data_IF_598191357188
#
_entry.id   IF_598191357188
#
_cell.length_a   1.000
_cell.length_b   1.000
_cell.length_c   1.000
_cell.angle_alpha   90.00
_cell.angle_beta   90.00
_cell.angle_gamma   90.00
#
_symmetry.space_group_name_H-M   'P 1'
#
loop_
_entity.id
_entity.type
_entity.pdbx_description
1 polymer ?
#
# COMPACT_ATOMS: atom_id res chain seq x y z
N UNK A 1 -45.33 -2.07 13.91
CA UNK A 1 -44.70 -1.13 13.39
C UNK A 1 -43.40 -2.22 12.67
N UNK A 2 -43.52 -2.23 10.96
CA UNK A 2 -42.52 -3.45 10.52
C UNK A 2 -41.04 -3.37 11.48
N UNK A 3 -40.91 -4.41 11.65
CA UNK A 3 -39.20 -4.84 11.71
C UNK A 3 -39.02 -4.93 10.31
N UNK A 4 -37.73 -3.36 10.37
CA UNK A 4 -37.20 -3.53 8.85
C UNK A 4 -36.16 -4.95 9.36
N UNK A 5 -35.76 -5.37 8.40
CA UNK A 5 -35.00 -7.06 8.41
C UNK A 5 -33.80 -6.53 8.34
N UNK A 6 -32.86 -7.42 9.46
CA UNK A 6 -31.31 -7.19 9.83
C UNK A 6 -30.44 -6.34 8.24
N UNK A 7 -30.70 -6.67 6.92
CA UNK A 7 -30.31 -6.20 6.02
C UNK A 7 -30.50 -4.65 6.00
N UNK A 8 -32.04 -4.28 5.91
CA UNK A 8 -31.93 -2.92 6.03
C UNK A 8 -31.01 -2.18 6.70
N UNK A 9 -31.45 -2.28 7.79
CA UNK A 9 -30.22 -1.97 8.91
C UNK A 9 -28.86 -1.79 8.80
N UNK A 10 -27.68 -2.58 8.35
CA UNK A 10 -26.68 -2.73 7.46
C UNK A 10 -26.89 -1.77 6.40
N UNK A 11 -28.12 -1.48 5.69
CA UNK A 11 -27.78 -1.12 4.12
C UNK A 11 -28.46 0.69 4.61
N UNK A 12 -28.50 0.58 5.83
CA UNK A 12 -28.99 2.18 6.46
C UNK A 12 -27.69 3.00 7.08
N UNK A 13 -26.94 1.99 7.74
CA UNK A 13 -25.66 2.35 8.43
C UNK A 13 -24.71 3.09 7.00
N UNK A 14 -24.94 2.42 5.56
CA UNK A 14 -24.13 2.57 4.75
C UNK A 14 -23.28 4.33 4.52
N UNK A 15 -22.38 4.39 4.62
CA UNK A 15 -22.07 5.84 4.12
C UNK A 15 -22.37 5.93 2.19
N UNK A 16 -23.50 6.69 2.69
CA UNK A 16 -24.34 7.02 1.36
C UNK A 16 -23.04 7.65 0.42
N UNK A 17 -21.85 8.18 0.68
CA UNK A 17 -21.63 9.55 -0.27
C UNK A 17 -20.22 8.95 -1.12
N UNK A 18 -19.90 7.44 -1.00
CA UNK A 18 -17.93 7.28 -1.43
C UNK A 18 -17.91 5.31 -2.01
N UNK A 19 -18.00 5.17 -3.45
CA UNK A 19 -18.13 3.70 -4.33
C UNK A 19 -17.37 2.68 -3.63
N UNK A 20 -16.11 3.15 -2.97
CA UNK A 20 -15.08 1.84 -2.57
C UNK A 20 -15.81 1.49 -1.17
N UNK A 21 -16.46 2.22 -0.10
CA UNK A 21 -17.17 1.34 0.68
C UNK A 21 -18.27 0.30 0.37
N UNK A 22 -18.10 0.37 -0.91
CA UNK A 22 -19.53 -0.61 -1.30
C UNK A 22 -18.47 -2.18 -1.43
N UNK A 23 -17.68 -2.42 -1.66
CA UNK A 23 -17.17 -3.37 -1.49
C UNK A 23 -16.43 -3.81 -0.43
N UNK A 24 -16.00 -2.98 -0.18
CA UNK A 24 -16.15 -3.36 2.03
C UNK A 24 -17.35 -3.78 2.47
N UNK A 25 -18.23 -3.42 2.31
CA UNK A 25 -19.61 -3.96 2.84
C UNK A 25 -19.71 -5.23 2.46
N UNK A 26 -19.82 -5.62 0.93
CA UNK A 26 -20.00 -6.30 -0.02
C UNK A 26 -18.89 -7.80 0.84
N UNK A 27 -17.65 -7.54 1.00
CA UNK A 27 -16.43 -8.17 1.59
C UNK A 27 -17.18 -8.79 3.15
N UNK A 28 -17.33 -7.90 3.88
CA UNK A 28 -17.63 -7.91 5.44
C UNK A 28 -18.80 -8.94 5.32
N UNK A 29 -20.25 -8.56 4.33
CA UNK A 29 -21.52 -9.70 4.36
C UNK A 29 -20.83 -11.29 3.74
N UNK A 30 -20.15 -10.89 2.84
CA UNK A 30 -19.29 -12.52 2.48
C UNK A 30 -18.72 -13.45 3.58
N UNK A 31 -17.67 -12.96 4.39
CA UNK A 31 -17.45 -12.99 5.59
C UNK A 31 -17.88 -13.47 6.76
N UNK A 32 -19.16 -12.70 6.98
CA UNK A 32 -20.28 -13.49 7.66
C UNK A 32 -21.26 -14.53 7.40
N UNK A 33 -21.52 -14.80 5.93
CA UNK A 33 -21.64 -15.93 5.85
C UNK A 33 -20.77 -17.27 5.82
N UNK A 34 -19.58 -17.06 6.45
CA UNK A 34 -18.45 -18.07 6.65
C UNK A 34 -18.45 -19.05 7.69
N UNK A 35 -18.95 -20.38 7.71
CA UNK A 35 -19.54 -20.95 8.93
C UNK A 35 -18.39 -21.26 10.23
N UNK A 36 -17.32 -20.73 9.67
CA UNK A 36 -15.51 -21.10 10.93
C UNK A 36 -15.45 -20.09 11.91
N UNK A 37 -15.80 -18.77 11.20
CA UNK A 37 -15.63 -17.19 12.16
C UNK A 37 -16.65 -17.77 13.51
N UNK A 38 -17.57 -18.43 13.14
CA UNK A 38 -18.79 -18.07 14.51
C UNK A 38 -18.16 -19.70 15.51
N UNK A 39 -17.48 -20.60 15.42
CA UNK A 39 -16.86 -21.65 16.10
C UNK A 39 -16.31 -21.17 16.89
N UNK A 40 -15.17 -20.19 16.65
CA UNK A 40 -13.78 -20.02 17.28
C UNK A 40 -14.29 -18.83 18.18
N UNK A 41 -15.33 -17.63 17.68
CA UNK A 41 -15.75 -16.74 19.00
C UNK A 41 -16.70 -17.25 20.07
N UNK A 42 -17.31 -18.41 20.18
CA UNK A 42 -18.32 -19.06 21.03
C UNK A 42 -17.03 -19.77 21.63
N UNK A 43 -16.35 -20.46 21.04
CA UNK A 43 -15.02 -21.06 22.25
C UNK A 43 -14.05 -20.24 23.29
N UNK A 44 -14.19 -19.10 22.80
CA UNK A 44 -13.27 -18.35 23.83
C UNK A 44 -14.07 -17.32 24.36
N UNK A 45 -15.49 -17.33 24.56
CA UNK A 45 -16.47 -16.68 25.74
C UNK A 45 -16.24 -17.34 27.31
N UNK A 46 -16.60 -16.79 28.22
CA UNK A 46 -16.29 -16.92 29.50
C UNK A 46 -17.12 -18.09 29.93
N UNK A 47 -16.82 -19.40 30.21
CA UNK A 47 -18.14 -20.21 30.65
C UNK A 47 -19.36 -19.47 31.39
N UNK A 48 -19.47 -18.92 32.09
CA UNK A 48 -20.44 -18.36 33.01
C UNK A 48 -21.69 -17.30 31.87
N UNK A 49 -20.95 -16.93 30.90
CA UNK A 49 -21.24 -15.84 30.24
C UNK A 49 -22.13 -16.87 29.17
N UNK A 50 -21.20 -17.95 28.61
CA UNK A 50 -21.61 -19.38 27.83
C UNK A 50 -22.86 -19.59 28.05
N UNK A 51 -22.66 -20.04 29.32
CA UNK A 51 -23.97 -20.63 29.91
C UNK A 51 -25.42 -19.88 29.70
N UNK A 52 -25.47 -18.75 30.47
CA UNK A 52 -26.08 -17.40 30.25
C UNK A 52 -26.74 -17.20 28.66
N UNK A 53 -25.95 -17.65 28.09
CA UNK A 53 -26.20 -17.08 26.51
C UNK A 53 -26.59 -18.25 25.90
N UNK A 54 -26.21 -19.71 25.91
CA UNK A 54 -27.06 -21.02 25.61
C UNK A 54 -28.25 -20.95 26.00
N UNK A 55 -28.60 -20.71 27.33
CA UNK A 55 -29.56 -21.18 27.94
C UNK A 55 -30.93 -19.82 27.62
N UNK A 56 -30.20 -18.54 27.35
CA UNK A 56 -31.74 -17.97 27.42
C UNK A 56 -32.15 -17.78 25.38
N UNK A 57 -30.95 -18.30 24.68
CA UNK A 57 -31.06 -18.38 23.32
C UNK A 57 -31.25 -20.32 23.00
N UNK A 58 -31.29 -21.42 23.81
CA UNK A 58 -32.05 -22.57 23.39
C UNK A 58 -33.24 -22.50 22.81
N UNK A 59 -34.11 -21.47 22.39
CA UNK A 59 -35.35 -22.19 21.79
C UNK A 59 -34.80 -21.63 19.87
N UNK A 60 -34.16 -20.77 19.69
CA UNK A 60 -33.75 -20.17 18.51
C UNK A 60 -32.91 -21.10 17.79
N UNK A 61 -33.34 -21.11 16.20
CA UNK A 61 -32.59 -21.54 15.66
C UNK A 61 -31.10 -20.70 15.23
N UNK A 62 -29.91 -21.69 14.84
CA UNK A 62 -28.67 -21.01 15.26
C UNK A 62 -28.59 -19.70 14.73
N UNK A 63 -29.07 -19.72 13.49
CA UNK A 63 -29.13 -18.49 12.88
C UNK A 63 -29.79 -17.25 13.52
N UNK A 64 -30.27 -17.50 14.34
CA UNK A 64 -30.98 -16.17 14.83
C UNK A 64 -30.08 -15.78 15.96
N UNK A 65 -29.58 -16.75 16.56
CA UNK A 65 -28.58 -16.37 17.86
C UNK A 65 -27.87 -15.11 17.20
N UNK A 66 -26.83 -15.60 16.05
CA UNK A 66 -26.02 -15.24 15.35
C UNK A 66 -26.44 -13.78 15.20
N UNK A 67 -27.71 -13.41 14.10
CA UNK A 67 -28.24 -12.32 13.98
C UNK A 67 -28.54 -11.53 15.21
N UNK A 68 -28.64 -12.11 16.60
CA UNK A 68 -29.26 -11.49 17.62
C UNK A 68 -28.03 -10.50 18.02
N UNK A 69 -26.74 -11.48 18.36
CA UNK A 69 -25.38 -11.51 18.71
C UNK A 69 -24.64 -10.55 17.75
N UNK A 70 -25.44 -10.17 16.57
CA UNK A 70 -24.74 -8.88 15.77
C UNK A 70 -25.47 -7.98 15.59
N UNK A 71 -26.85 -8.12 15.94
CA UNK A 71 -27.37 -7.16 16.30
C UNK A 71 -27.38 -6.44 17.56
N UNK A 72 -27.34 -6.83 18.42
CA UNK A 72 -26.78 -6.08 19.52
C UNK A 72 -25.93 -5.50 19.62
N UNK A 73 -24.65 -5.60 18.70
CA UNK A 73 -23.25 -5.17 18.44
C UNK A 73 -23.39 -4.39 17.78
N UNK A 74 -24.54 -4.05 16.74
CA UNK A 74 -24.78 -2.77 16.03
C UNK A 74 -25.84 -1.78 16.72
N UNK A 75 -26.65 -2.15 17.58
CA UNK A 75 -27.97 -1.40 18.17
C UNK A 75 -26.98 -0.86 19.02
N UNK A 76 -25.69 -0.98 19.69
CA UNK A 76 -24.69 -0.32 20.55
C UNK A 76 -24.11 0.38 19.70
N UNK A 77 -24.28 1.53 19.74
CA UNK A 77 -23.68 2.74 18.46
C UNK A 77 -22.46 3.34 18.58
N UNK A 78 -21.82 2.70 17.43
CA UNK A 78 -20.62 3.34 17.30
C UNK A 78 -19.87 2.54 16.55
N UNK A 79 -19.83 1.21 16.36
CA UNK A 79 -18.53 0.22 15.63
C UNK A 79 -18.90 0.03 14.50
N UNK A 80 -19.14 0.42 13.44
CA UNK A 80 -18.91 0.04 12.32
C UNK A 80 -17.21 -0.68 12.28
N UNK A 81 -16.16 0.04 13.20
CA UNK A 81 -14.98 -0.74 12.79
C UNK A 81 -14.77 -1.95 13.76
N UNK A 82 -15.58 -1.93 15.60
CA UNK A 82 -15.05 -3.08 16.22
C UNK A 82 -15.92 -4.13 15.37
N UNK A 83 -17.01 -4.28 14.50
CA UNK A 83 -17.29 -5.48 13.74
C UNK A 83 -16.67 -5.55 12.81
N UNK A 84 -15.98 -4.78 12.15
CA UNK A 84 -15.26 -5.00 11.22
C UNK A 84 -13.70 -5.40 11.64
N UNK A 85 -13.66 -5.61 12.96
CA UNK A 85 -12.07 -5.66 13.56
C UNK A 85 -12.58 -7.41 14.27
N UNK A 86 -13.64 -7.39 14.53
CA UNK A 86 -14.10 -8.86 15.48
C UNK A 86 -14.16 -10.21 14.04
N UNK A 87 -14.63 -8.93 12.83
CA UNK A 87 -14.15 -9.99 11.56
C UNK A 87 -13.03 -10.06 10.83
N UNK A 88 -12.56 -8.99 11.28
CA UNK A 88 -10.60 -8.86 11.16
C UNK A 88 -9.78 -9.83 11.39
N UNK A 89 -10.02 -10.87 10.89
CA UNK A 89 -8.83 -11.87 11.90
C UNK A 89 -7.56 -11.10 11.46
N UNK A 90 -6.78 -11.11 12.21
CA UNK A 90 -4.76 -10.46 12.04
C UNK A 90 -4.28 -11.03 11.05
N UNK A 91 -3.84 -9.85 10.21
CA UNK A 91 -2.71 -10.41 9.15
C UNK A 91 -1.68 -11.13 9.64
N UNK A 92 -2.08 -12.40 9.11
CA UNK A 92 -0.19 -13.08 9.98
C UNK A 92 0.52 -13.66 8.52
N UNK A 93 1.82 -13.29 8.95
CA UNK A 93 2.57 -13.05 7.24
C UNK A 93 3.38 -14.56 8.09
N UNK A 94 3.52 -15.48 6.80
CA UNK A 94 4.26 -16.58 7.49
C UNK A 94 5.60 -16.60 6.21
N UNK A 95 7.23 -16.39 6.60
CA UNK A 95 7.99 -16.46 6.00
C UNK A 95 8.68 -17.82 5.66
N UNK A 96 9.20 -18.36 4.28
CA UNK A 96 9.84 -19.29 4.30
C UNK A 96 10.86 -19.32 5.00
N UNK A 97 12.40 -20.35 4.66
CA UNK A 97 13.67 -19.69 4.86
C UNK A 97 14.39 -18.90 3.85
N UNK A 98 15.32 -17.78 4.68
CA UNK A 98 15.48 -17.10 3.37
C UNK A 98 16.64 -17.94 2.15
N UNK A 99 16.67 -17.65 1.46
CA UNK A 99 17.10 -17.93 0.08
C UNK A 99 18.36 -17.01 -0.14
N UNK A 100 19.54 -17.14 -0.74
CA UNK A 100 20.05 -16.24 -2.31
C UNK A 100 19.84 -16.37 -3.40
N UNK A 101 19.16 -16.14 -3.67
CA UNK A 101 18.72 -15.82 -5.22
C UNK A 101 20.05 -15.24 -6.02
N UNK A 102 19.87 -15.59 -7.42
CA UNK A 102 20.97 -15.31 -8.45
C UNK A 102 21.73 -14.38 -8.30
N UNK A 103 21.59 -13.06 -7.87
CA UNK A 103 21.98 -12.21 -7.36
C UNK A 103 22.65 -12.10 -6.39
N UNK A 104 22.65 -12.70 -5.44
CA UNK A 104 23.46 -13.03 -4.14
C UNK A 104 22.79 -11.72 -3.08
N UNK A 105 21.49 -11.80 -3.11
CA UNK A 105 20.71 -11.21 -2.35
C UNK A 105 19.92 -12.49 -1.38
N UNK A 106 19.75 -12.09 -0.25
CA UNK A 106 18.84 -12.76 0.12
C UNK A 106 17.40 -12.20 -0.15
N UNK A 107 16.49 -13.44 -0.32
CA UNK A 107 15.17 -13.32 -0.54
C UNK A 107 14.30 -14.20 0.22
N UNK A 108 13.03 -13.61 0.57
CA UNK A 108 12.04 -14.56 1.55
C UNK A 108 10.91 -14.69 0.73
N UNK A 109 9.88 -15.77 0.98
CA UNK A 109 8.67 -16.11 0.42
C UNK A 109 7.86 -15.74 1.15
N UNK A 110 6.98 -15.20 1.42
CA UNK A 110 5.90 -14.55 1.86
C UNK A 110 4.46 -15.16 1.78
N UNK A 111 4.20 -16.11 2.85
CA UNK A 111 2.17 -16.05 2.42
C UNK A 111 1.67 -14.95 3.60
N UNK A 112 0.51 -14.88 3.04
CA UNK A 112 -0.29 -13.63 3.88
C UNK A 112 -1.68 -14.20 4.03
N UNK A 113 -2.06 -14.02 4.89
CA UNK A 113 -3.74 -14.63 5.62
C UNK A 113 -4.11 -13.05 6.02
N UNK A 114 -5.10 -13.12 5.40
CA UNK A 114 -6.01 -11.55 6.21
C UNK A 114 -5.70 -10.10 5.50
N UNK A 115 -4.74 -10.57 4.81
CA UNK A 115 -4.12 -9.31 3.86
C UNK A 115 -4.90 -8.53 2.62
N UNK A 116 -5.66 -7.95 2.67
CA UNK A 116 -5.85 -7.12 1.34
C UNK A 116 -5.17 -7.05 0.15
N UNK A 117 -5.18 -7.67 -0.55
CA UNK A 117 -4.83 -7.76 -2.20
C UNK A 117 -3.53 -8.83 -2.57
N UNK A 118 -2.87 -9.82 -1.18
CA UNK A 118 -2.41 -10.39 -1.32
C UNK A 118 -2.62 -11.64 -0.94
N UNK A 119 -3.02 -12.54 -1.92
CA UNK A 119 -3.76 -13.84 -1.77
C UNK A 119 -2.84 -15.26 -2.30
N UNK A 120 -1.58 -14.83 -2.48
CA UNK A 120 -0.43 -15.67 -2.66
C UNK A 120 0.54 -15.62 -2.56
N UNK A 121 1.25 -16.39 -2.65
CA UNK A 121 3.07 -16.60 -1.98
C UNK A 121 3.64 -15.32 -2.91
N UNK A 122 4.30 -14.03 -2.41
CA UNK A 122 5.13 -13.51 -2.84
C UNK A 122 6.53 -13.17 -2.47
N UNK A 123 7.25 -13.13 -3.04
CA UNK A 123 8.83 -13.45 -2.99
C UNK A 123 9.04 -11.37 -2.74
N UNK A 124 10.10 -11.60 -1.53
CA UNK A 124 10.79 -10.11 -0.95
C UNK A 124 12.00 -10.59 -0.73
N UNK A 125 12.76 -9.66 -1.48
CA UNK A 125 14.42 -9.17 -0.84
C UNK A 125 15.09 -8.03 -0.85
N UNK A 126 15.58 -8.14 0.33
CA UNK A 126 16.61 -7.54 1.31
C UNK A 126 17.40 -6.19 0.27
N UNK A 127 17.24 -5.42 0.01
CA UNK A 127 17.65 -4.52 -0.69
C UNK A 127 19.18 -4.63 -0.01
N UNK A 128 20.46 -4.31 -0.89
CA UNK A 128 21.88 -4.16 -0.77
C UNK A 128 21.92 -3.09 0.15
N UNK A 129 22.95 -2.95 1.17
CA UNK A 129 23.58 -2.11 2.20
C UNK A 129 22.68 -2.20 3.45
N UNK A 130 21.45 -2.80 3.12
CA UNK A 130 20.71 -2.56 4.09
C UNK A 130 21.34 -3.66 5.47
N UNK A 131 20.99 -2.87 7.14
CA UNK A 131 21.27 -3.74 7.81
C UNK A 131 20.23 -4.59 8.65
N UNK A 132 19.11 -5.31 8.24
CA UNK A 132 17.99 -5.74 8.03
C UNK A 132 18.59 -7.07 8.41
N UNK A 133 18.11 -7.65 9.42
CA UNK A 133 18.24 -9.02 9.64
C UNK A 133 16.92 -9.80 8.98
N UNK A 134 17.14 -11.00 7.82
CA UNK A 134 16.15 -11.49 8.14
C UNK A 134 14.58 -12.04 8.56
N UNK A 135 15.24 -12.48 9.58
CA UNK A 135 14.16 -12.66 10.54
C UNK A 135 13.07 -11.30 11.14
N UNK A 136 13.15 -9.93 10.66
CA UNK A 136 12.71 -8.90 10.66
C UNK A 136 11.65 -8.60 9.72
N UNK A 137 11.86 -9.59 8.86
CA UNK A 137 10.78 -9.00 7.47
C UNK A 137 9.07 -9.90 7.24
N UNK A 138 9.01 -10.38 8.01
CA UNK A 138 7.47 -10.87 8.58
C UNK A 138 6.86 -9.60 9.30
N UNK A 139 7.64 -9.10 10.37
CA UNK A 139 7.38 -8.24 10.95
C UNK A 139 7.18 -6.98 10.33
N UNK A 140 7.65 -6.79 9.05
CA UNK A 140 7.63 -5.36 8.02
C UNK A 140 6.71 -5.82 7.82
N UNK A 141 6.42 -6.44 6.65
CA UNK A 141 5.34 -7.76 5.62
C UNK A 141 3.57 -7.24 7.20
N UNK A 142 4.14 -7.96 7.90
CA UNK A 142 3.00 -7.62 9.28
C UNK A 142 2.06 -6.43 9.10
N UNK A 143 3.13 -5.09 9.35
CA UNK A 143 3.11 -4.32 9.72
C UNK A 143 2.49 -3.31 7.92
N UNK A 144 2.86 -3.80 6.98
CA UNK A 144 2.33 -3.04 6.14
C UNK A 144 0.65 -3.50 5.68
N UNK A 145 0.26 -5.10 6.10
CA UNK A 145 -0.53 -5.46 5.88
C UNK A 145 -1.71 -4.33 6.55
N UNK A 146 -1.25 -4.14 7.87
CA UNK A 146 -2.15 -4.01 8.81
C UNK A 146 -2.18 -1.92 8.74
N UNK A 147 -1.35 -1.60 7.67
CA UNK A 147 -1.38 -0.25 7.42
C UNK A 147 -2.63 -0.55 6.05
N UNK A 148 -1.96 -1.32 5.28
CA UNK A 148 -3.30 -1.16 4.27
C UNK A 148 -4.53 -2.13 4.69
N UNK A 149 -5.17 -2.55 5.34
CA UNK A 149 -6.61 -3.06 5.72
C UNK A 149 -7.10 -1.70 6.34
N UNK A 150 -6.19 -0.75 7.17
CA UNK A 150 -6.63 0.44 7.87
C UNK A 150 -7.21 1.58 6.68
N UNK A 151 -6.44 1.50 5.48
CA UNK A 151 -6.36 2.08 4.19
C UNK A 151 -7.82 2.35 3.66
N UNK A 152 -7.97 0.59 3.53
CA UNK A 152 -8.67 -0.30 2.97
C UNK A 152 -10.22 0.50 3.71
N UNK A 153 -10.13 0.27 4.94
CA UNK A 153 -11.60 0.68 6.09
C UNK A 153 -11.76 2.08 5.58
N UNK A 154 -10.90 3.06 5.91
CA UNK A 154 -11.12 4.29 5.76
C UNK A 154 -11.36 5.19 4.51
N UNK A 155 -11.39 3.93 3.41
CA UNK A 155 -11.54 4.48 1.99
C UNK A 155 -11.09 5.69 1.34
N UNK A 156 -10.07 6.40 1.31
CA UNK A 156 -9.11 6.71 0.80
C UNK A 156 -7.44 7.55 1.27
N UNK A 157 -6.59 7.21 0.39
CA UNK A 157 -5.35 7.50 0.92
C UNK A 157 -4.77 8.60 0.65
N UNK A 158 -5.62 9.22 -0.50
CA UNK A 158 -4.82 10.41 -1.43
C UNK A 158 -5.96 11.57 -1.68
N UNK A 159 -5.47 12.24 -0.92
CA UNK A 159 -6.50 14.22 -1.79
C UNK A 159 -6.93 13.75 -3.12
N UNK A 160 -8.05 13.54 -3.31
CA UNK A 160 -8.79 14.24 -4.24
C UNK A 160 -7.82 15.04 -5.19
N UNK A 161 -6.83 14.29 -6.48
CA UNK A 161 -5.63 15.09 -7.52
C UNK A 161 -7.15 16.56 -7.68
N UNK A 162 -8.31 16.63 -7.55
CA UNK A 162 -9.39 17.09 -8.09
C UNK A 162 -10.39 17.83 -6.96
N UNK A 163 -10.84 18.67 -6.93
CA UNK A 163 -12.58 18.69 -6.39
C UNK A 163 -13.26 18.00 -7.17
N UNK A 164 -14.41 17.78 -6.72
CA UNK A 164 -15.82 16.70 -7.49
C UNK A 164 -15.84 17.57 -8.77
N UNK A 165 -15.85 16.57 -10.20
CA UNK A 165 -16.10 17.58 -11.35
C UNK A 165 -17.06 18.53 -11.44
N UNK A 166 -18.45 18.23 -10.61
CA UNK A 166 -19.26 19.17 -10.21
C UNK A 166 -18.85 20.79 -9.91
N UNK A 167 -18.03 20.47 -8.79
CA UNK A 167 -17.51 21.81 -8.20
C UNK A 167 -16.62 22.95 -9.22
N UNK A 168 -15.87 22.14 -10.29
CA UNK A 168 -15.44 22.97 -11.37
C UNK A 168 -16.10 22.99 -12.24
N UNK A 169 -17.10 23.39 -12.53
CA UNK A 169 -18.05 23.67 -13.28
C UNK A 169 -18.84 24.83 -12.97
N UNK A 170 -19.07 25.49 -11.54
CA UNK A 170 -19.78 26.86 -11.23
C UNK A 170 -18.81 27.24 -10.53
N UNK A 171 -19.14 28.95 -10.29
CA UNK A 171 -18.45 29.29 -9.16
C UNK A 171 -18.99 29.70 -7.99
N UNK A 172 -17.80 29.51 -6.79
CA UNK A 172 -18.36 29.10 -5.23
C UNK A 172 -17.82 29.08 -4.90
N UNK A 173 -17.73 29.01 -3.27
CA UNK A 173 -17.41 28.28 -2.41
C UNK A 173 -17.77 27.04 -1.56
N UNK A 174 -16.82 26.02 -1.70
CA UNK A 174 -17.24 24.95 -1.27
C UNK A 174 -16.91 24.03 -0.31
N UNK A 175 -17.62 23.04 0.51
CA UNK A 175 -16.52 22.07 1.66
C UNK A 175 -16.71 20.97 1.15
N UNK A 176 -15.53 19.81 1.43
CA UNK A 176 -15.56 18.53 1.20
C UNK A 176 -15.15 17.97 2.44
N UNK A 177 -15.55 17.48 3.24
CA UNK A 177 -15.25 16.87 4.21
C UNK A 177 -14.60 15.20 4.03
N UNK A 178 -13.44 14.83 4.16
CA UNK A 178 -12.61 13.23 3.06
C UNK A 178 -12.14 12.57 4.35
N UNK A 179 -12.42 10.94 4.70
CA UNK A 179 -11.60 10.54 5.80
C UNK A 179 -10.32 9.97 5.09
N UNK A 180 -9.57 9.90 6.03
CA UNK A 180 -7.78 9.65 5.38
C UNK A 180 -7.19 9.18 6.58
N UNK A 181 -6.63 7.86 6.01
CA UNK A 181 -5.89 7.41 7.28
C UNK A 181 -3.94 8.07 7.12
N UNK A 182 -3.85 8.00 8.13
CA UNK A 182 -2.12 8.85 7.83
C UNK A 182 -1.35 7.10 7.85
N UNK A 183 -0.16 7.77 6.88
CA UNK A 183 0.15 6.56 5.72
C UNK A 183 1.33 5.58 6.91
N UNK A 184 1.95 6.14 7.78
CA UNK A 184 2.36 5.61 8.62
C UNK A 184 2.04 5.79 10.25
N UNK A 185 2.70 4.65 11.14
CA UNK A 185 2.70 4.48 12.70
C UNK A 185 3.48 5.36 13.22
N UNK A 186 3.07 6.02 14.31
CA UNK A 186 3.51 7.10 14.96
C UNK A 186 3.52 6.47 16.18
N UNK A 187 4.66 6.74 17.07
CA UNK A 187 5.04 6.46 18.76
C UNK A 187 4.40 8.10 19.32
N UNK A 188 3.02 7.58 20.48
CA UNK A 188 2.53 8.74 21.46
C UNK A 188 3.72 9.18 22.25
N UNK A 189 3.94 10.57 22.08
CA UNK A 189 4.15 11.19 22.90
C UNK A 189 3.32 11.17 24.41
N UNK A 190 2.81 11.81 24.25
CA UNK A 190 1.38 11.99 25.19
C UNK A 190 0.14 12.21 24.70
N UNK A 191 -0.83 11.99 25.61
CA UNK A 191 -2.47 11.45 25.15
C UNK A 191 -3.04 11.43 26.39
N UNK A 192 -4.10 12.93 25.83
CA UNK A 192 -5.33 13.07 26.94
C UNK A 192 -6.60 12.99 26.09
N UNK A 193 -8.04 13.73 26.60
CA UNK A 193 -8.97 13.59 26.33
C UNK A 193 -9.51 14.42 25.28
N UNK A 194 -8.56 15.30 24.96
CA UNK A 194 -8.13 16.38 24.07
C UNK A 194 -7.12 16.80 23.45
N UNK A 195 -6.26 15.93 23.60
CA UNK A 195 -5.44 16.01 22.66
C UNK A 195 -3.75 14.50 22.18
N UNK A 196 -3.64 14.61 21.30
CA UNK A 196 -2.55 13.33 20.90
C UNK A 196 -1.03 13.84 20.13
N UNK A 197 -0.57 14.00 21.29
CA UNK A 197 1.10 14.23 20.63
C UNK A 197 1.45 13.25 20.28
N UNK A 198 2.55 13.12 19.15
CA UNK A 198 3.06 11.95 18.25
C UNK A 198 4.02 12.07 17.46
N UNK A 199 4.93 11.08 17.71
CA UNK A 199 6.47 11.48 16.91
C UNK A 199 6.60 10.36 15.87
N UNK A 200 7.53 10.97 14.94
CA UNK A 200 7.88 9.89 13.80
C UNK A 200 9.35 10.07 13.33
N UNK A 201 9.74 9.78 11.83
CA UNK A 201 10.46 10.36 11.33
C UNK A 201 10.07 12.03 11.14
N UNK A 202 11.34 12.55 10.43
CA UNK A 202 11.47 14.33 10.18
C UNK A 202 10.33 14.79 9.04
N UNK A 203 9.83 13.99 8.77
CA UNK A 203 8.54 13.98 7.20
C UNK A 203 7.37 13.33 7.73
N UNK A 204 7.27 12.91 9.18
CA UNK A 204 6.02 12.55 9.25
C UNK A 204 5.15 12.42 10.56
N UNK A 205 6.24 13.86 11.40
CA UNK A 205 5.85 13.90 12.41
C UNK A 205 4.84 15.24 12.72
N UNK A 206 3.48 15.27 12.90
CA UNK A 206 2.23 16.02 13.03
C UNK A 206 3.44 17.39 13.50
N UNK A 207 3.40 18.54 12.95
CA UNK A 207 4.28 19.67 13.63
C UNK A 207 3.07 19.95 15.00
N UNK A 208 2.04 19.88 14.82
CA UNK A 208 1.13 20.29 16.27
C UNK A 208 0.52 18.87 17.21
N UNK A 209 -0.32 18.88 18.18
CA UNK A 209 -0.78 18.12 18.78
C UNK A 209 -2.04 17.77 17.88
N UNK A 210 -2.30 16.74 17.86
CA UNK A 210 -3.76 16.27 17.41
C UNK A 210 -4.75 16.66 18.29
N UNK A 211 -6.06 17.20 17.21
CA UNK A 211 -7.17 17.44 18.18
C UNK A 211 -8.25 16.32 18.74
N UNK A 212 -8.20 15.61 19.89
CA UNK A 212 -9.58 14.87 19.96
C UNK A 212 -10.44 15.23 20.51
N UNK A 213 -11.79 14.69 20.34
CA UNK A 213 -13.41 15.04 20.41
C UNK A 213 -13.59 13.64 21.22
N UNK A 214 -15.02 14.33 21.65
CA UNK A 214 -15.74 13.35 22.55
C UNK A 214 -16.58 12.17 21.61
N UNK A 215 -16.11 12.14 20.35
CA UNK A 215 -16.38 11.04 19.45
C UNK A 215 -15.25 10.31 18.59
N UNK A 216 -14.01 10.61 19.68
CA UNK A 216 -12.82 9.76 18.63
C UNK A 216 -12.65 8.28 19.53
N UNK A 217 -12.90 7.44 18.72
CA UNK A 217 -12.63 6.14 18.90
C UNK A 217 -11.03 5.28 19.67
N UNK A 218 -11.33 4.89 20.38
CA UNK A 218 -9.82 4.21 20.51
C UNK A 218 -9.65 2.61 19.86
N UNK A 219 -8.92 2.08 19.80
CA UNK A 219 -8.54 0.73 19.37
C UNK A 219 -7.52 0.39 19.78
N UNK A 220 -7.77 -0.99 20.68
CA UNK A 220 -6.34 -1.43 21.11
C UNK A 220 -6.69 -3.22 20.95
N UNK A 221 -5.61 -3.74 20.93
CA UNK A 221 -5.93 -5.34 20.78
C UNK A 221 -7.31 -5.68 19.65
N UNK A 222 -7.50 -4.96 18.76
CA UNK A 222 -8.59 -5.50 17.68
C UNK A 222 -9.77 -4.85 18.47
N UNK A 223 -10.13 -4.41 19.40
CA UNK A 223 -10.98 -3.90 20.80
C UNK A 223 -11.27 -2.37 20.54
N UNK A 224 -12.54 -1.95 20.66
CA UNK A 224 -13.36 -0.64 21.03
C UNK A 224 -12.72 -0.40 22.18
N UNK A 225 -12.05 0.41 22.71
CA UNK A 225 -11.50 0.79 23.72
C UNK A 225 -11.68 1.97 24.05
N UNK A 226 -10.97 2.18 25.57
CA UNK A 226 -10.61 3.81 26.19
C UNK A 226 -9.66 4.13 26.28
N UNK A 227 -8.93 5.55 25.80
CA UNK A 227 -8.13 6.65 26.09
C UNK A 227 -6.74 5.74 26.92
N UNK A 228 -7.20 5.22 28.24
CA UNK A 228 -6.70 5.34 28.80
C UNK A 228 -5.82 3.81 28.80
N UNK A 229 -5.91 3.08 27.93
CA UNK A 229 -5.21 2.04 26.75
C UNK A 229 -3.85 2.52 25.96
N UNK A 230 -4.16 3.55 26.04
CA UNK A 230 -3.19 4.27 24.69
C UNK A 230 -2.32 4.96 26.24
N UNK A 231 -0.69 4.64 26.04
CA UNK A 231 0.25 5.16 26.46
C UNK A 231 1.30 6.00 25.84
N UNK A 232 1.79 6.67 26.53
CA UNK A 232 3.41 7.28 25.83
C UNK A 232 4.24 6.00 25.40
N UNK A 233 5.10 5.95 24.53
CA UNK A 233 5.79 4.89 23.58
C UNK A 233 4.85 3.50 23.29
N UNK A 234 3.58 3.58 23.14
CA UNK A 234 2.96 2.95 22.39
C UNK A 234 2.77 3.42 21.07
N UNK A 235 3.00 2.91 19.80
CA UNK A 235 2.66 2.31 18.47
C UNK A 235 1.13 2.53 17.86
N UNK A 236 0.99 3.86 17.32
CA UNK A 236 -0.62 4.34 16.62
C UNK A 236 -0.58 4.47 15.66
N UNK A 237 -1.32 3.89 14.82
CA UNK A 237 -1.91 4.65 13.33
C UNK A 237 -2.82 5.14 13.85
N UNK A 238 -3.87 6.23 13.36
CA UNK A 238 -4.76 7.20 13.27
C UNK A 238 -5.59 7.57 11.34
N UNK A 239 -6.85 7.97 11.89
CA UNK A 239 -7.76 8.00 11.09
C UNK A 239 -8.46 9.32 11.37
N UNK A 240 -8.39 10.17 10.35
CA UNK A 240 -8.95 11.81 10.60
C UNK A 240 -9.49 12.05 9.54
N UNK A 241 -10.70 12.76 9.90
CA UNK A 241 -11.71 13.71 8.80
C UNK A 241 -10.68 14.98 8.34
N UNK A 242 -10.53 15.27 7.01
CA UNK A 242 -10.37 16.63 6.62
C UNK A 242 -11.09 17.64 5.86
N UNK A 243 -11.31 18.50 6.28
CA UNK A 243 -12.30 19.20 5.82
C UNK A 243 -11.18 20.17 5.05
N UNK A 244 -11.82 20.60 3.19
CA UNK A 244 -11.31 21.60 2.53
C UNK A 244 -12.21 22.71 2.29
N UNK A 245 -12.19 23.37 1.86
CA UNK A 245 -12.42 24.69 1.67
C UNK A 245 -12.20 24.83 -0.13
N UNK A 246 -12.92 24.51 -0.92
CA UNK A 246 -12.35 24.79 -2.81
C UNK A 246 -13.13 26.22 -2.62
N UNK A 247 -12.66 27.15 -3.31
CA UNK A 247 -13.03 28.15 -4.03
C UNK A 247 -13.06 28.21 -5.66
N UNK A 248 -13.83 28.22 -5.98
CA UNK A 248 -13.89 27.80 -7.48
C UNK A 248 -14.44 29.56 -8.05
N UNK A 249 -13.69 30.00 -9.18
CA UNK A 249 -13.35 31.11 -9.82
C UNK A 249 -13.29 31.29 -11.01
N UNK A 250 -14.67 31.73 -11.75
CA UNK A 250 -14.71 32.42 -13.10
C UNK A 250 -13.46 32.60 -13.87
N UNK A 251 -12.50 32.47 -14.83
CA UNK A 251 -11.44 33.18 -15.27
C UNK A 251 -11.69 33.12 -17.09
N UNK A 252 -10.62 34.24 -17.74
CA UNK A 252 -10.76 34.14 -19.42
C UNK A 252 -11.14 32.51 -19.58
N UNK A 253 -10.24 31.54 -19.03
CA UNK A 253 -9.82 30.46 -19.36
C UNK A 253 -10.52 29.46 -19.18
N UNK A 254 -11.79 29.38 -18.34
CA UNK A 254 -12.27 28.19 -17.53
C UNK A 254 -12.63 28.84 -16.39
N UNK A 255 -12.68 27.64 -15.73
CA UNK A 255 -12.59 27.93 -13.69
C UNK A 255 -11.19 27.61 -13.77
N UNK A 256 -11.26 28.22 -12.30
CA UNK A 256 -10.04 28.05 -11.65
C UNK A 256 -10.36 27.40 -10.08
N UNK A 257 -9.78 26.33 -9.75
CA UNK A 257 -10.34 25.67 -8.10
C UNK A 257 -8.99 25.64 -7.40
N UNK A 258 -9.30 26.50 -6.33
CA UNK A 258 -8.02 26.43 -5.01
C UNK A 258 -8.24 25.75 -4.23
N UNK A 259 -7.63 24.80 -3.65
CA UNK A 259 -8.33 24.40 -1.80
C UNK A 259 -7.41 24.73 -0.81
N UNK A 260 -8.16 24.73 0.21
CA UNK A 260 -7.04 25.17 1.39
C UNK A 260 -7.53 24.17 2.65
N UNK A 261 -7.00 23.65 3.41
CA UNK A 261 -7.24 22.24 4.55
C UNK A 261 -8.50 23.62 5.79
N UNK A 262 -9.25 24.05 6.15
CA UNK A 262 -10.26 24.47 6.82
C UNK A 262 -10.15 23.85 8.57
N UNK A 263 -10.31 22.36 8.13
CA UNK A 263 -10.59 21.47 9.61
C UNK A 263 -9.40 20.12 9.82
N UNK A 264 -9.04 19.57 10.80
CA UNK A 264 -8.50 18.25 10.70
C UNK A 264 -9.44 17.81 11.90
N UNK A 265 -10.02 16.78 12.36
CA UNK A 265 -10.41 15.91 13.28
C UNK A 265 -10.23 14.54 13.41
N UNK A 266 -9.33 13.84 14.25
CA UNK A 266 -8.93 12.54 14.89
C UNK A 266 -10.69 12.03 15.08
N UNK A 267 -11.01 11.43 14.09
CA UNK A 267 -12.10 10.35 14.34
C UNK A 267 -11.19 8.68 15.26
N UNK A 268 -10.58 8.15 14.65
CA UNK A 268 -9.90 6.88 15.33
C UNK A 268 -8.02 7.03 15.73
N UNK A 269 -8.32 6.45 16.38
CA UNK A 269 -6.68 6.15 16.94
C UNK A 269 -6.73 4.54 16.94
N UNK A 270 -5.40 4.05 16.88
CA UNK A 270 -5.59 2.36 16.59
C UNK A 270 -4.08 2.18 16.93
N UNK A 271 -3.90 1.46 18.29
CA UNK A 271 -2.84 0.49 18.52
C UNK A 271 -2.27 -0.05 18.05
N UNK A 272 -1.23 -0.41 17.68
CA UNK A 272 -0.63 -1.74 17.09
C UNK A 272 0.42 -2.52 17.71
N UNK A 273 0.63 -3.54 17.30
CA UNK A 273 1.45 -4.41 18.34
C UNK A 273 2.63 -4.15 17.92
N UNK A 274 3.40 -4.02 16.84
CA UNK A 274 4.72 -3.74 16.57
C UNK A 274 5.57 -2.21 17.02
N UNK A 275 6.06 -2.49 17.50
CA UNK A 275 7.36 -1.38 17.50
C UNK A 275 7.25 -0.02 15.90
N UNK A 276 6.86 1.26 16.35
CA UNK A 276 7.05 2.58 14.90
C UNK A 276 7.77 2.19 14.43
N UNK A 277 9.10 1.59 13.94
CA UNK A 277 9.95 1.64 12.94
C UNK A 277 9.42 0.54 12.08
N UNK A 278 8.84 -0.21 12.37
CA UNK A 278 8.39 -1.26 11.33
C UNK A 278 6.90 -0.37 10.58
N UNK A 279 6.39 0.05 11.18
CA UNK A 279 5.30 0.86 10.72
C UNK A 279 5.65 2.20 9.81
N UNK A 280 6.83 2.72 9.92
CA UNK A 280 7.25 4.05 9.22
C UNK A 280 8.32 3.25 7.87
N UNK A 281 8.66 4.59 7.20
CA UNK A 281 9.29 3.97 5.56
C UNK A 281 10.87 3.55 6.05
N UNK A 282 11.24 3.82 7.43
CA UNK A 282 12.65 3.39 7.12
C UNK A 282 13.22 1.90 7.71
N UNK A 283 12.28 0.74 7.96
CA UNK A 283 11.88 -0.75 7.52
C UNK A 283 11.63 -0.77 6.77
N UNK A 284 10.34 -0.51 6.04
CA UNK A 284 9.43 -0.16 4.70
C UNK A 284 10.49 -0.09 3.30
N UNK A 285 11.12 0.48 3.51
CA UNK A 285 11.96 0.86 2.31
C UNK A 285 13.41 0.12 2.56
N UNK A 286 13.86 -1.27 3.31
CA UNK A 286 14.45 -1.72 3.26
C UNK A 286 14.17 -3.15 2.69
N UNK A 287 13.15 -3.37 2.47
CA UNK A 287 13.01 -4.76 1.63
C UNK A 287 12.13 -4.17 0.26
N UNK A 288 12.21 -5.05 -0.92
CA UNK A 288 11.49 -4.77 -1.94
C UNK A 288 10.82 -6.05 -2.64
N UNK A 289 9.99 -5.73 -3.22
CA UNK A 289 8.68 -6.61 -3.46
C UNK A 289 8.96 -7.29 -5.44
N UNK A 290 9.00 -8.38 -5.38
CA UNK A 290 9.22 -8.80 -6.74
C UNK A 290 8.38 -9.44 -7.27
N UNK A 291 7.46 -8.74 -8.35
CA UNK A 291 6.51 -8.64 -9.44
C UNK A 291 7.16 -9.69 -10.28
N UNK A 292 6.41 -10.20 -11.37
CA UNK A 292 6.49 -10.17 -12.93
C UNK A 292 6.69 -9.43 -13.25
N UNK A 293 7.47 -9.16 -14.34
CA UNK A 293 7.96 -8.00 -15.05
C UNK A 293 6.73 -7.96 -16.05
N UNK A 294 6.15 -6.40 -16.10
CA UNK A 294 5.23 -5.55 -17.50
C UNK A 294 5.43 -6.73 -18.71
N UNK A 295 4.71 -7.78 -18.98
CA UNK A 295 4.47 -7.78 -20.46
C UNK A 295 5.41 -8.89 -20.45
N UNK A 296 6.27 -9.17 -19.50
CA UNK A 296 7.36 -10.35 -19.20
C UNK A 296 7.02 -11.60 -18.14
N UNK A 297 5.96 -12.00 -18.17
CA UNK A 297 5.73 -12.76 -17.15
C UNK A 297 6.57 -14.06 -16.36
N UNK A 298 7.31 -14.26 -17.56
CA UNK A 298 8.50 -15.49 -17.06
C UNK A 298 9.54 -14.49 -15.73
N UNK A 299 9.48 -13.32 -16.25
CA UNK A 299 10.93 -12.65 -15.24
C UNK A 299 10.35 -11.85 -14.72
N UNK A 300 11.18 -11.36 -13.44
CA UNK A 300 10.59 -10.98 -11.84
C UNK A 300 11.42 -9.57 -11.92
N UNK A 301 10.78 -8.58 -11.71
CA UNK A 301 11.04 -7.17 -11.82
C UNK A 301 10.88 -6.55 -9.82
N UNK A 302 11.62 -5.43 -9.75
CA UNK A 302 11.66 -4.89 -8.15
C UNK A 302 11.65 -3.25 -8.28
N UNK A 303 10.50 -2.99 -7.94
CA UNK A 303 10.73 -1.50 -8.37
C UNK A 303 11.82 -0.47 -7.12
N UNK A 304 12.83 -0.09 -7.91
CA UNK A 304 13.88 1.00 -6.95
C UNK A 304 13.90 2.42 -7.36
N UNK A 305 14.76 3.12 -6.41
CA UNK A 305 15.36 4.14 -7.00
C UNK A 305 16.35 4.05 -8.01
N UNK A 306 15.91 4.58 -9.07
CA UNK A 306 16.80 4.39 -10.23
C UNK A 306 17.26 5.33 -11.21
N UNK A 307 18.73 5.41 -11.37
CA UNK A 307 19.50 6.15 -12.37
C UNK A 307 18.87 6.18 -13.66
N UNK A 308 18.58 7.45 -14.70
CA UNK A 308 17.87 7.11 -16.54
C UNK A 308 19.63 7.16 -16.63
N UNK A 309 19.98 6.49 -17.69
CA UNK A 309 20.67 5.99 -18.60
C UNK A 309 20.50 6.67 -19.78
N UNK A 310 19.04 5.94 -20.26
CA UNK A 310 18.71 6.53 -21.37
C UNK A 310 17.40 6.35 -21.48
N UNK A 311 16.55 7.57 -21.95
CA UNK A 311 15.57 7.64 -22.24
C UNK A 311 15.11 8.55 -23.51
N UNK A 312 13.81 7.48 -24.35
CA UNK A 312 13.26 8.08 -25.78
C UNK A 312 11.71 8.13 -25.06
N UNK A 313 11.14 9.44 -24.94
CA UNK A 313 10.08 10.23 -24.65
C UNK A 313 9.29 9.75 -25.95
N UNK A 314 8.51 9.03 -26.77
CA UNK A 314 8.11 9.18 -28.04
C UNK A 314 7.83 10.67 -28.39
N UNK A 315 8.28 11.78 -29.08
CA UNK A 315 7.45 12.84 -29.38
C UNK A 315 6.05 12.79 -29.95
N UNK A 316 5.84 11.73 -30.05
CA UNK A 316 4.64 12.03 -31.37
C UNK A 316 3.24 10.78 -29.95
N UNK A 317 1.92 10.77 -29.71
CA UNK A 317 1.39 9.94 -29.21
C UNK A 317 1.31 8.74 -30.20
N UNK A 318 1.38 7.34 -30.01
CA UNK A 318 1.25 6.19 -30.35
C UNK A 318 -0.54 5.90 -30.60
N UNK A 319 -0.51 6.38 -31.81
CA UNK A 319 -2.14 6.01 -32.12
C UNK A 319 -2.60 4.75 -32.08
N UNK A 320 -3.66 4.83 -31.73
CA UNK A 320 -4.34 3.12 -31.62
C UNK A 320 -4.23 2.71 -33.79
N UNK A 321 -4.38 1.69 -33.76
CA UNK A 321 -5.03 1.02 -35.08
C UNK A 321 -6.42 1.69 -35.38
N UNK A 322 -7.03 0.94 -36.61
CA UNK A 322 -8.52 1.11 -37.07
C UNK A 322 -9.39 0.68 -36.16
N UNK A 323 -9.13 -0.76 -35.38
CA UNK A 323 -9.68 -1.13 -34.01
C UNK A 323 -9.77 -0.63 -32.76
N UNK A 324 -9.05 0.82 -32.43
CA UNK A 324 -8.71 1.06 -31.39
C UNK A 324 -7.64 0.33 -30.87
N UNK A 325 -6.69 -0.38 -31.36
CA UNK A 325 -5.80 -1.18 -30.60
C UNK A 325 -4.36 -0.82 -30.65
N UNK A 326 -3.56 -0.66 -29.30
CA UNK A 326 -1.87 0.08 -30.03
C UNK A 326 -0.94 -1.57 -30.10
N UNK A 327 -0.75 -1.37 -31.85
CA UNK A 327 0.31 -2.20 -32.39
C UNK A 327 1.43 -3.02 -31.50
N UNK A 328 1.98 -2.21 -30.35
CA UNK A 328 2.86 -2.66 -29.75
C UNK A 328 2.32 -2.88 -28.23
N UNK A 329 2.95 -3.88 -27.86
CA UNK A 329 3.21 -4.02 -26.03
C UNK A 329 3.98 -3.37 -25.40
N UNK A 330 4.05 -2.43 -24.74
CA UNK A 330 4.96 -2.05 -23.47
C UNK A 330 5.02 -3.42 -22.85
N UNK A 331 6.40 -3.38 -22.85
CA UNK A 331 7.14 -4.71 -21.63
C UNK A 331 8.31 -3.96 -21.35
N UNK A 332 8.71 -4.91 -20.11
CA UNK A 332 9.67 -4.76 -18.59
C UNK A 332 10.57 -6.04 -18.95
N UNK A 333 11.74 -5.68 -18.72
CA UNK A 333 12.49 -6.72 -18.18
C UNK A 333 13.86 -5.94 -17.16
N UNK A 334 13.77 -7.07 -16.10
CA UNK A 334 15.29 -5.96 -15.21
C UNK A 334 16.63 -7.62 -15.48
N UNK A 335 17.85 -6.99 -15.44
CA UNK A 335 18.77 -7.88 -15.79
C UNK A 335 20.19 -7.32 -15.37
N UNK A 336 20.81 -8.05 -15.28
CA UNK A 336 22.25 -7.47 -14.76
C UNK A 336 23.31 -7.65 -16.11
N UNK A 337 23.99 -6.45 -16.02
CA UNK A 337 24.58 -6.40 -17.20
C UNK A 337 26.22 -7.42 -17.58
N UNK A 338 25.75 -8.37 -18.35
CA UNK A 338 26.83 -9.21 -18.60
C UNK A 338 27.98 -8.80 -19.80
N UNK A 339 27.92 -8.02 -20.22
CA UNK A 339 28.40 -7.80 -21.21
C UNK A 339 28.15 -6.26 -21.98
N UNK A 340 29.32 -5.39 -22.50
CA UNK A 340 28.79 -3.74 -22.89
C UNK A 340 29.78 -3.84 -23.90
N UNK A 341 29.73 -3.34 -24.94
CA UNK A 341 30.62 -2.63 -25.92
C UNK A 341 29.88 -2.09 -26.91
N UNK A 342 30.68 -0.44 -26.91
CA UNK A 342 29.71 0.69 -27.63
C UNK A 342 28.15 0.63 -27.33
N UNK A 343 27.63 0.42 -28.17
CA UNK A 343 26.10 0.80 -28.31
C UNK A 343 25.40 -0.31 -28.13
N UNK A 344 26.39 -1.98 -27.72
CA UNK A 344 25.59 -2.59 -27.15
C UNK A 344 25.57 -3.22 -26.04
N UNK A 345 24.46 -3.06 -25.18
CA UNK A 345 24.93 -3.83 -23.95
C UNK A 345 23.40 -4.91 -24.08
N UNK A 346 24.54 -6.43 -23.17
CA UNK A 346 23.30 -7.22 -22.87
C UNK A 346 23.27 -7.33 -21.30
N UNK A 347 21.95 -7.65 -21.26
CA UNK A 347 21.88 -8.61 -19.58
C UNK A 347 20.74 -9.61 -19.76
N UNK A 348 21.56 -10.64 -18.75
CA UNK A 348 20.65 -11.75 -18.06
C UNK A 348 19.76 -11.26 -17.06
N UNK A 349 18.40 -11.53 -17.82
CA UNK A 349 17.35 -11.36 -16.51
C UNK A 349 16.97 -12.39 -15.70
N UNK A 350 15.74 -12.69 -14.57
CA UNK A 350 15.92 -13.55 -13.87
C UNK A 350 15.44 -14.78 -14.24
N UNK A 351 15.05 -14.75 -15.30
CA UNK A 351 14.57 -16.40 -16.50
C UNK A 351 16.63 -16.87 -16.43
N UNK A 352 17.35 -16.08 -16.30
CA UNK A 352 18.16 -16.98 -16.97
C UNK A 352 18.51 -16.12 -18.86
N UNK A 353 17.35 -15.57 -19.03
CA UNK A 353 17.40 -14.75 -20.72
C UNK A 353 18.05 -13.76 -20.56
N UNK A 354 19.04 -13.91 -22.12
CA UNK A 354 20.00 -12.84 -22.19
C UNK A 354 19.47 -11.91 -23.37
N UNK A 355 18.94 -10.57 -22.89
CA UNK A 355 18.57 -9.67 -23.71
C UNK A 355 19.77 -9.11 -23.92
N UNK A 356 19.64 -8.19 -25.60
CA UNK A 356 20.90 -7.69 -26.39
C UNK A 356 20.45 -6.42 -26.56
N UNK A 357 20.26 -5.45 -25.93
CA UNK A 357 19.99 -3.94 -25.63
C UNK A 357 20.57 -3.48 -27.27
N UNK A 358 20.54 -2.73 -28.64
CA UNK A 358 21.16 -1.64 -29.43
C UNK A 358 20.72 -0.65 -28.96
N UNK A 359 21.67 0.10 -28.69
CA UNK A 359 21.19 1.40 -28.26
C UNK A 359 21.88 2.63 -28.98
N UNK A 360 21.50 3.66 -29.01
CA UNK A 360 21.67 4.76 -30.16
C UNK A 360 22.76 5.46 -29.98
N UNK A 361 23.84 5.35 -28.30
CA UNK A 361 24.96 5.64 -28.30
C UNK A 361 25.16 4.58 -27.14
N UNK A 362 26.45 4.61 -26.76
CA UNK A 362 27.30 3.99 -25.86
C UNK A 362 26.78 4.61 -24.14
N UNK A 363 25.49 4.23 -24.02
CA UNK A 363 24.52 4.31 -22.57
C UNK A 363 25.57 4.79 -21.38
N UNK A 364 26.47 3.65 -21.32
CA UNK A 364 27.16 3.24 -19.90
C UNK A 364 28.36 3.84 -20.14
N UNK A 365 29.50 3.81 -21.54
CA UNK A 365 30.39 4.57 -21.33
C UNK A 365 30.36 6.48 -21.01
N UNK A 366 29.02 6.77 -21.91
CA UNK A 366 28.58 8.04 -21.98
C UNK A 366 28.18 8.27 -19.94
N UNK A 367 27.36 8.02 -19.39
CA UNK A 367 26.84 7.96 -18.32
C UNK A 367 28.46 7.93 -17.15
N UNK A 368 29.24 7.08 -17.38
CA UNK A 368 30.59 7.28 -16.75
C UNK A 368 31.51 8.65 -16.69
N UNK A 369 31.31 8.65 -18.39
CA UNK A 369 32.05 10.09 -18.28
C UNK A 369 32.01 11.53 -18.14
N UNK A 370 29.94 11.40 -18.28
CA UNK A 370 29.57 12.86 -17.78
C UNK A 370 28.71 12.63 -16.92
N UNK A 371 28.64 11.75 -15.77
CA UNK A 371 27.97 12.17 -14.45
C UNK A 371 28.11 13.01 -13.95
N UNK A 372 26.76 13.78 -13.32
CA UNK A 372 26.42 14.95 -12.38
C UNK A 372 27.20 14.70 -11.24
N UNK A 373 28.13 15.82 -10.08
CA UNK A 373 28.78 15.38 -9.35
C UNK A 373 27.82 14.87 -8.48
N UNK A 374 26.30 14.99 -8.27
CA UNK A 374 25.72 13.96 -7.26
C UNK A 374 25.56 12.70 -7.46
N UNK A 375 26.02 11.99 -8.72
CA UNK A 375 26.37 10.82 -8.86
C UNK A 375 27.75 10.47 -9.21
N UNK A 376 28.86 11.05 -8.64
CA UNK A 376 30.39 10.61 -8.85
C UNK A 376 30.74 9.56 -8.45
N UNK A 377 30.21 8.96 -7.35
CA UNK A 377 30.59 7.78 -6.75
C UNK A 377 29.56 6.36 -7.36
N UNK A 378 28.82 6.46 -8.30
CA UNK A 378 28.22 5.77 -9.22
C UNK A 378 29.02 5.35 -9.83
N UNK A 379 29.02 3.87 -10.45
CA UNK A 379 29.84 3.61 -12.14
C UNK A 379 28.53 2.77 -12.28
N UNK A 380 28.64 2.78 -14.00
CA UNK A 380 27.94 1.35 -14.07
C UNK A 380 29.02 0.68 -14.99
N UNK A 381 28.72 -0.95 -14.81
CA UNK A 381 29.87 -1.71 -15.36
C UNK A 381 29.12 -3.40 -15.32
N UNK A 382 29.40 -4.24 -15.87
CA UNK A 382 29.15 -5.30 -15.79
C UNK A 382 29.10 -6.03 -13.89
N UNK A 383 28.08 -6.40 -13.87
CA UNK A 383 27.32 -7.12 -12.75
C UNK A 383 26.45 -6.19 -12.10
N UNK A 384 26.11 -4.72 -12.83
CA UNK A 384 24.98 -4.19 -12.35
C UNK A 384 23.83 -4.52 -12.70
N UNK A 385 22.52 -4.16 -11.93
CA UNK A 385 21.52 -4.19 -12.38
C UNK A 385 20.85 -2.99 -13.08
N UNK A 386 20.10 -3.45 -14.20
CA UNK A 386 19.50 -2.16 -15.04
C UNK A 386 18.21 -3.15 -15.28
N UNK A 387 17.04 -2.14 -15.39
CA UNK A 387 15.83 -2.01 -15.83
C UNK A 387 15.48 -1.42 -17.26
N UNK A 388 14.84 -1.75 -18.35
CA UNK A 388 14.65 -1.53 -19.69
C UNK A 388 13.22 -1.82 -19.75
N UNK A 389 12.55 -0.24 -19.95
CA UNK A 389 11.26 -0.20 -21.07
C UNK A 389 11.26 -0.48 -22.61
N UNK A 390 10.42 -1.44 -22.79
CA UNK A 390 10.69 -1.48 -24.28
C UNK A 390 9.19 -1.29 -24.92
N UNK A 391 9.02 -1.43 -26.54
CA UNK A 391 7.44 -1.55 -27.09
C UNK A 391 8.38 -2.35 -28.03
N UNK A 392 7.51 -3.38 -28.44
CA UNK A 392 7.52 -4.41 -29.81
C UNK A 392 6.96 -4.88 -30.37
N UNK A 393 6.45 -5.34 -31.11
CA UNK A 393 4.76 -5.80 -32.04
C UNK A 393 4.53 -7.20 -30.91
N UNK A 394 3.15 -7.22 -30.56
CA UNK A 394 2.45 -8.01 -30.18
C UNK A 394 3.35 -9.54 -30.10
N UNK A 395 3.43 -9.81 -31.00
CA UNK A 395 3.70 -11.68 -31.37
C UNK A 395 5.40 -11.06 -31.68
N UNK A 396 6.19 -10.67 -31.11
CA UNK A 396 7.41 -10.28 -31.14
C UNK A 396 8.17 -11.36 -29.55
N UNK A 397 8.96 -12.07 -30.24
CA UNK A 397 9.41 -13.11 -28.90
C UNK A 397 11.27 -12.66 -28.62
N UNK A 398 11.38 -11.46 -29.73
CA UNK A 398 12.74 -11.47 -29.74
C UNK A 398 13.40 -10.33 -28.21
N UNK A 399 14.88 -11.04 -28.36
CA UNK A 399 15.61 -11.03 -26.98
C UNK A 399 16.24 -9.89 -27.68
N UNK A 400 16.44 -9.78 -28.85
CA UNK A 400 17.45 -8.08 -29.35
C UNK A 400 16.30 -7.38 -29.81
N UNK A 401 16.80 -5.92 -28.94
CA UNK A 401 16.17 -4.57 -28.91
C UNK A 401 16.64 -3.40 -29.69
N UNK A 402 16.11 -3.65 -31.10
CA UNK A 402 16.73 -1.88 -31.26
C UNK A 402 16.43 -0.68 -30.82
N UNK A 403 17.13 0.30 -31.22
CA UNK A 403 17.01 1.78 -30.82
C UNK A 403 15.71 3.04 -30.98
N UNK A 404 14.91 1.96 -31.79
CA UNK A 404 13.17 2.57 -31.57
C UNK A 404 12.31 1.71 -31.09
N UNK A 405 12.78 0.15 -30.28
CA UNK A 405 11.82 -0.37 -29.42
C UNK A 405 12.50 0.00 -27.99
N UNK A 406 13.62 0.36 -27.48
CA UNK A 406 13.73 0.86 -26.11
C UNK A 406 13.06 2.28 -25.79
N UNK A 407 12.47 2.30 -25.18
CA UNK A 407 12.35 3.41 -24.45
C UNK A 407 12.79 3.71 -23.24
N UNK A 408 13.05 2.87 -22.31
CA UNK A 408 14.48 3.71 -21.04
C UNK A 408 15.13 2.38 -21.06
N UNK A 409 16.34 2.86 -19.87
CA UNK A 409 16.86 1.88 -19.54
C UNK A 409 17.47 2.96 -17.89
N UNK A 410 17.07 1.80 -17.24
CA UNK A 410 17.71 2.75 -15.78
C UNK A 410 18.46 1.60 -15.12
N UNK A 411 19.30 2.40 -14.26
CA UNK A 411 20.51 1.63 -13.28
C UNK A 411 19.60 1.91 -12.14
N UNK A 412 19.64 0.53 -11.51
CA UNK A 412 19.05 0.37 -10.47
C UNK A 412 19.93 0.84 -9.09
N UNK A 413 19.67 1.21 -8.33
CA UNK A 413 20.50 2.03 -7.53
C UNK A 413 20.21 1.19 -5.95
N UNK A 414 18.92 0.69 -5.82
CA UNK A 414 18.44 -0.30 -4.79
C UNK A 414 19.71 -1.75 -4.78
N UNK A 415 19.58 -2.04 -6.34
CA UNK A 415 20.12 -3.48 -6.78
C UNK A 415 21.68 -3.92 -6.49
N UNK A 416 22.55 -3.22 -6.41
CA UNK A 416 23.95 -3.38 -6.15
C UNK A 416 24.24 -4.58 -5.08
N UNK A 417 25.54 -4.92 -5.99
CA UNK A 417 25.81 -6.25 -5.25
C UNK A 417 27.05 -5.81 -3.59
N UNK A 418 26.73 -6.60 -2.28
CA UNK A 418 27.62 -6.47 -1.35
C UNK A 418 29.20 -6.73 -1.54
N UNK A 419 29.61 -5.25 -2.14
CA UNK A 419 31.51 -5.34 -2.30
C UNK A 419 31.44 -4.19 -3.00
N UNK A 420 30.69 -3.00 -3.64
CA UNK A 420 30.63 -2.03 -3.95
C UNK A 420 31.00 -0.85 -3.20
N UNK A 421 31.69 0.20 -3.32
CA UNK A 421 31.69 1.06 -2.03
C UNK A 421 30.85 2.93 -2.11
N UNK A 422 29.78 1.73 -2.17
CA UNK A 422 28.84 3.18 -1.81
C UNK A 422 27.98 3.60 -0.30
N UNK A 423 28.90 4.09 -0.18
CA UNK A 423 28.84 4.29 1.60
C UNK A 423 28.30 5.65 1.28
N UNK A 424 26.76 6.35 0.97
CA UNK A 424 25.80 7.15 1.46
C UNK A 424 24.48 6.90 0.56
N UNK A 425 23.69 6.17 1.19
CA UNK A 425 22.16 6.64 1.42
C UNK A 425 21.93 6.58 2.61
#
# INVERSE_FOLDING_TARGET
>A
MKQLLFEARLIAARPTTYTPNKQFTDRVMTGIHSPEIISNYVRTMDVNKKESFIMKVRHLPKLAIVAIAIGVLAILGGTTYAAYKLLWEHPSVTIQEPTTNQFGRTQVIASFENCTNQSAATTFEIKAGSTLDPSEIEKILQARCEIEALREWSGTTTPPKRPNPSMQQTEGTYSQTMRMTYPVGLEVVSIDATSLALTGDTYNTPENPLVLTDKTQYIVDNHESTIDQIKPGDTVLYVHDVTYDFVTKKTATGYNTSSTVSNRVVTHVVKVDLPFEYYGPSKQNQIAEREACMGNPQDSCVQGAAIVLYENYPTAPILPDDNGEVPFDSREVQGIIIDHSGTTLKIQSSSGRVFTLNTPRDIVSDFNRTRSAEYNNVTVEKGDMIQVRYAVDKASTSLELGPSEIRSVYLELNMIQKGDPIQKY
#
